data_IF_262538279898
#
_entry.id   IF_262538279898
#
_cell.length_a   1.000
_cell.length_b   1.000
_cell.length_c   1.000
_cell.angle_alpha   90.00
_cell.angle_beta   90.00
_cell.angle_gamma   90.00
#
_symmetry.space_group_name_H-M   'P 1'
#
loop_
_entity.id
_entity.type
_entity.pdbx_description
1 polymer ?
#
# COMPACT_ATOMS: atom_id res chain seq x y z
N UNK A 1 1.49 10.62 -5.09
CA UNK A 1 2.24 9.38 -4.32
C UNK A 1 2.10 9.28 -2.83
N UNK A 2 1.73 8.97 -2.65
CA UNK A 2 0.98 8.79 -0.83
C UNK A 2 1.95 7.42 -0.16
N UNK A 3 2.97 7.85 0.69
CA UNK A 3 3.46 6.43 0.98
C UNK A 3 3.36 6.31 2.76
N UNK A 4 3.01 5.37 3.47
CA UNK A 4 2.52 5.50 4.92
C UNK A 4 4.20 5.93 5.39
N UNK A 5 4.96 5.53 4.64
CA UNK A 5 6.54 5.63 5.34
C UNK A 5 7.03 7.41 5.47
N UNK A 6 5.97 8.41 4.70
CA UNK A 6 5.93 9.72 4.57
C UNK A 6 4.79 10.23 5.52
N UNK A 7 3.97 9.56 5.64
CA UNK A 7 2.79 10.45 6.38
C UNK A 7 3.00 9.87 7.64
N UNK A 8 4.09 8.63 8.30
CA UNK A 8 3.57 8.27 9.46
C UNK A 8 2.91 7.43 10.04
N UNK A 9 2.25 6.91 8.95
CA UNK A 9 1.17 5.39 9.25
C UNK A 9 0.21 5.90 8.16
N UNK A 10 -0.74 4.57 8.61
CA UNK A 10 -1.83 4.23 7.97
C UNK A 10 -3.07 5.49 8.12
N UNK A 11 -3.47 6.57 9.44
CA UNK A 11 -4.52 7.55 9.78
C UNK A 11 -3.88 8.81 8.76
N UNK A 12 -3.34 8.89 8.83
CA UNK A 12 -2.19 10.11 8.10
C UNK A 12 -2.36 9.57 6.76
N UNK A 13 -2.37 8.70 6.15
CA UNK A 13 -2.26 8.30 4.96
C UNK A 13 -3.90 8.24 3.97
N UNK A 14 -4.56 8.17 5.06
CA UNK A 14 -6.30 8.26 4.78
C UNK A 14 -6.60 9.96 4.50
N UNK A 15 -6.44 10.27 6.07
CA UNK A 15 -6.52 11.83 5.67
C UNK A 15 -6.11 12.55 4.71
N UNK A 16 -5.05 12.45 4.15
CA UNK A 16 -3.73 12.92 3.47
C UNK A 16 -4.72 12.32 1.82
N UNK A 17 -5.14 11.33 1.58
CA UNK A 17 -5.82 10.68 0.74
C UNK A 17 -6.54 11.61 0.14
N UNK A 18 -7.66 11.90 1.57
CA UNK A 18 -8.82 12.61 1.04
C UNK A 18 -8.68 13.73 0.52
N UNK A 19 -7.88 14.60 1.65
CA UNK A 19 -7.71 16.01 0.89
C UNK A 19 -6.83 16.25 -0.12
N UNK A 20 -6.50 15.48 -1.00
CA UNK A 20 -5.87 15.32 -2.36
C UNK A 20 -6.95 15.31 -3.21
N UNK A 21 -7.50 14.12 -3.05
CA UNK A 21 -9.14 14.21 -4.01
C UNK A 21 -9.79 15.18 -3.74
N UNK A 22 -9.70 16.09 -2.64
CA UNK A 22 -11.16 17.19 -2.59
C UNK A 22 -10.26 18.51 -3.23
N UNK A 23 -8.74 18.25 -3.16
CA UNK A 23 -7.84 19.36 -3.72
C UNK A 23 -7.43 18.88 -5.94
N UNK A 24 -8.86 17.52 -5.88
CA UNK A 24 -8.73 17.62 -7.24
C UNK A 24 -7.21 17.05 -7.69
N UNK A 25 -6.31 16.62 -6.78
CA UNK A 25 -5.27 15.58 -6.96
C UNK A 25 -5.90 14.16 -8.13
N UNK A 26 -5.03 13.43 -9.16
CA UNK A 26 -4.78 12.17 -8.72
C UNK A 26 -4.61 11.43 -7.88
N UNK A 27 -4.63 10.19 -7.44
CA UNK A 27 -4.40 9.52 -6.47
C UNK A 27 -3.30 8.44 -7.02
N UNK A 28 -1.81 8.57 -6.80
CA UNK A 28 -1.29 7.59 -6.10
C UNK A 28 -0.99 7.21 -5.21
N UNK A 29 -0.61 5.89 -4.48
CA UNK A 29 0.00 5.03 -3.68
C UNK A 29 0.99 4.46 -3.75
N UNK A 30 2.34 4.48 -3.22
CA UNK A 30 3.29 3.71 -3.06
C UNK A 30 4.03 3.60 -1.92
N UNK A 31 5.36 2.64 -2.18
CA UNK A 31 5.68 2.20 -1.04
C UNK A 31 7.28 2.39 -0.85
N UNK A 32 8.25 1.85 -0.18
CA UNK A 32 9.48 2.15 0.20
C UNK A 32 9.28 0.88 -0.33
N UNK A 33 10.90 0.04 -0.28
CA UNK A 33 11.22 -1.11 -0.56
C UNK A 33 10.90 -2.10 0.61
N UNK A 34 10.02 -2.72 1.03
CA UNK A 34 10.25 -3.52 2.40
C UNK A 34 8.74 -4.48 1.86
N UNK A 35 8.75 -4.83 3.11
CA UNK A 35 8.30 -6.69 3.01
C UNK A 35 6.61 -6.73 3.23
N UNK A 36 6.04 -7.60 2.89
CA UNK A 36 4.74 -7.61 3.16
C UNK A 36 3.86 -6.78 3.68
N UNK A 37 4.51 -6.71 5.22
CA UNK A 37 3.90 -6.53 6.48
C UNK A 37 3.55 -4.74 6.15
N UNK A 38 4.23 -4.48 5.13
CA UNK A 38 4.84 -2.82 4.76
C UNK A 38 3.67 -2.11 3.69
N UNK A 39 3.13 -3.01 2.87
CA UNK A 39 2.10 -2.99 1.96
C UNK A 39 1.51 -3.07 2.44
N UNK A 40 0.31 -4.31 3.47
CA UNK A 40 -0.62 -4.76 3.98
C UNK A 40 -1.88 -3.39 4.00
N UNK A 41 -1.32 -2.30 5.18
CA UNK A 41 -2.11 -1.21 5.53
C UNK A 41 -2.17 -0.35 4.10
N UNK A 42 -1.20 -0.36 3.60
CA UNK A 42 -1.14 0.38 2.15
C UNK A 42 -2.50 0.49 0.62
N UNK A 43 -2.34 -1.37 0.85
CA UNK A 43 -3.87 -1.38 0.39
C UNK A 43 -5.20 -0.41 0.81
N UNK A 44 -5.06 -0.32 1.98
CA UNK A 44 -6.19 -0.11 2.33
C UNK A 44 -6.41 1.80 1.26
N UNK A 45 -5.17 2.49 1.54
CA UNK A 45 -5.33 4.06 1.02
C UNK A 45 -5.28 3.74 -0.62
N UNK A 46 -4.81 2.39 -1.02
CA UNK A 46 -4.70 2.62 -2.40
C UNK A 46 -6.44 2.46 -3.10
N UNK A 47 -6.93 1.89 -2.40
CA UNK A 47 -8.57 1.91 -3.29
C UNK A 47 -9.02 2.92 -3.55
N UNK A 48 -9.34 3.01 -4.64
CA UNK A 48 -10.06 3.70 -5.65
C UNK A 48 -8.64 4.81 -6.38
N UNK A 49 -7.72 4.32 -6.04
CA UNK A 49 -5.99 5.13 -6.39
C UNK A 49 -5.91 4.81 -8.09
N UNK A 50 -5.91 5.71 -8.50
CA UNK A 50 -5.30 5.84 -10.26
C UNK A 50 -3.88 4.53 -10.64
N UNK A 51 -3.20 4.80 -9.71
CA UNK A 51 -2.08 4.01 -10.13
C UNK A 51 -1.51 3.51 -8.48
N UNK A 52 -0.93 2.10 -7.94
CA UNK A 52 -0.67 1.76 -6.63
C UNK A 52 0.62 1.19 -7.48
N UNK A 53 1.69 1.51 -6.51
CA UNK A 53 3.50 1.05 -6.56
C UNK A 53 3.62 0.45 -5.62
N UNK A 54 2.56 -0.83 -4.73
CA UNK A 54 3.10 -1.43 -4.23
C UNK A 54 4.03 -3.18 -4.13
N UNK A 55 4.52 -2.97 -5.07
CA UNK A 55 5.56 -3.79 -5.20
C UNK A 55 6.96 -4.28 -4.49
N UNK A 56 7.29 -3.28 -3.58
CA UNK A 56 8.00 -3.65 -2.48
C UNK A 56 8.70 -5.16 -2.33
N UNK A 57 7.64 -6.04 -2.30
CA UNK A 57 7.85 -7.65 -1.71
C UNK A 57 8.69 -8.55 -3.03
N UNK A 58 8.13 -7.89 -3.78
CA UNK A 58 8.77 -8.50 -5.41
C UNK A 58 9.97 -8.36 -5.63
N UNK A 59 10.47 -7.39 -5.03
CA UNK A 59 11.69 -6.68 -5.04
C UNK A 59 12.66 -7.60 -4.24
N UNK A 60 12.31 -8.23 -3.00
CA UNK A 60 13.46 -9.43 -2.02
C UNK A 60 13.33 -10.12 -2.59
N UNK A 61 14.57 -10.63 -2.29
CA UNK A 61 14.90 -12.20 -2.19
C UNK A 61 14.01 -13.04 -1.44
N UNK A 62 13.44 -12.48 -0.17
CA UNK A 62 12.61 -13.34 0.35
C UNK A 62 11.73 -11.96 1.52
N UNK A 63 10.28 -12.50 1.60
CA UNK A 63 9.75 -12.13 2.48
C UNK A 63 9.12 -12.61 3.41
N UNK A 64 7.94 -12.23 3.85
CA UNK A 64 7.56 -13.15 5.40
C UNK A 64 6.94 -14.22 5.00
N UNK A 65 7.41 -15.16 6.20
CA UNK A 65 6.30 -16.46 6.13
C UNK A 65 4.88 -16.55 5.56
N UNK A 66 3.75 -15.09 5.37
CA UNK A 66 3.04 -15.16 5.62
C UNK A 66 3.02 -14.33 5.13
N UNK A 67 3.01 -13.95 3.37
CA UNK A 67 2.99 -12.77 2.41
C UNK A 67 1.83 -12.70 2.29
N UNK A 68 1.68 -11.44 1.33
CA UNK A 68 0.44 -10.91 0.29
C UNK A 68 0.98 -11.71 -0.94
N UNK A 69 -0.71 -12.00 -1.30
CA UNK A 69 -0.57 -12.45 -2.71
C UNK A 69 -0.79 -11.65 -3.53
N UNK A 70 0.06 -12.22 -4.89
CA UNK A 70 0.59 -11.10 -6.28
C UNK A 70 -0.20 -12.33 -7.05
N UNK A 71 -0.86 -11.64 -8.02
CA UNK A 71 -1.03 -12.72 -9.47
C UNK A 71 -1.53 -11.88 -10.71
N UNK A 72 -1.80 -11.89 -11.46
CA UNK A 72 -1.80 -11.88 -12.76
C UNK A 72 -3.12 -10.48 -12.75
N UNK A 73 -3.84 -11.01 -11.77
CA UNK A 73 -5.18 -9.58 -11.68
C UNK A 73 -4.75 -8.95 -10.49
N UNK A 74 -3.59 -8.85 -9.84
CA UNK A 74 -3.07 -7.62 -9.06
C UNK A 74 -2.14 -8.41 -7.20
N UNK A 75 -2.91 -7.01 -7.04
CA UNK A 75 -2.45 -7.33 -5.27
C UNK A 75 -3.80 -7.54 -4.74
N UNK A 76 -3.58 -8.65 -4.08
CA UNK A 76 -4.72 -9.00 -2.75
C UNK A 76 -4.43 -8.41 -1.51
N UNK A 77 -5.92 -7.99 -0.96
CA UNK A 77 -6.18 -7.71 0.69
C UNK A 77 -5.12 -8.79 1.28
N UNK A 78 -4.58 -8.09 2.27
CA UNK A 78 -3.91 -8.65 3.74
C UNK A 78 -4.75 -9.85 4.11
N UNK A 79 -4.70 -11.13 4.74
CA UNK A 79 -5.17 -11.66 5.67
C UNK A 79 -4.88 -11.23 7.04
N UNK A 80 -5.44 -11.69 8.17
CA UNK A 80 -5.43 -11.46 9.71
C UNK A 80 -3.99 -12.04 10.42
N UNK A 81 -3.71 -13.13 9.79
CA UNK A 81 -2.18 -13.54 10.06
C UNK A 81 -1.11 -12.95 9.39
N UNK A 82 -1.30 -12.12 8.76
CA UNK A 82 -0.50 -10.82 8.34
C UNK A 82 0.05 -9.86 8.81
N UNK A 83 -1.59 -8.91 8.86
CA UNK A 83 -1.91 -7.79 9.49
C UNK A 83 -3.32 -7.26 9.03
N UNK A 84 -4.01 -6.72 9.77
CA UNK A 84 -5.79 -6.58 9.75
C UNK A 84 -6.35 -7.76 10.31
#
# INVERSE_FOLDING_TARGET
>A
NIKLDKTGGLTEALALRDDARDAGFGIMVGCMVGTSLAMAPAILVAQGAAVVDLDGPLLLAEDRDTPLAYDAEGLHPSRPELWG
#
